data_IF_269195803676
#
_entry.id   IF_269195803676
#
_cell.length_a   1.000
_cell.length_b   1.000
_cell.length_c   1.000
_cell.angle_alpha   90.00
_cell.angle_beta   90.00
_cell.angle_gamma   90.00
#
_symmetry.space_group_name_H-M   'P 1'
#
loop_
_entity.id
_entity.type
_entity.pdbx_description
1 polymer ?
#
# COMPACT_ATOMS: atom_id res chain seq x y z
N UNK A 1 68.94 24.72 25.27
CA UNK A 1 68.32 23.61 24.67
C UNK A 1 66.87 23.10 25.85
N UNK A 2 65.81 23.59 25.53
CA UNK A 2 64.63 23.13 26.12
C UNK A 2 63.76 22.42 24.79
N UNK A 3 63.61 21.29 24.24
CA UNK A 3 62.91 20.90 23.27
C UNK A 3 61.32 20.55 23.86
N UNK A 4 60.77 21.23 22.96
CA UNK A 4 59.25 21.40 23.64
C UNK A 4 58.68 20.15 22.42
N UNK A 5 58.27 19.38 21.88
CA UNK A 5 57.60 18.56 20.94
C UNK A 5 55.96 19.22 20.91
N UNK A 6 55.95 19.73 19.92
CA UNK A 6 54.48 20.27 19.32
C UNK A 6 53.87 18.77 18.91
N UNK A 7 52.67 18.12 19.30
CA UNK A 7 51.84 16.99 19.55
C UNK A 7 50.69 17.66 18.83
N UNK A 8 50.52 17.39 17.48
CA UNK A 8 49.35 17.49 16.55
C UNK A 8 48.45 16.17 17.16
N UNK A 9 46.88 16.42 17.20
CA UNK A 9 46.42 15.52 17.68
C UNK A 9 45.62 14.93 16.34
N UNK A 10 45.82 13.65 16.50
CA UNK A 10 45.25 12.97 15.23
C UNK A 10 43.77 12.73 15.10
N UNK A 11 42.98 13.54 14.34
CA UNK A 11 41.57 13.61 14.35
C UNK A 11 41.53 11.58 13.75
N UNK A 12 41.13 10.99 14.64
CA UNK A 12 40.43 9.76 14.34
C UNK A 12 39.58 9.83 13.34
N UNK A 13 39.66 9.52 12.02
CA UNK A 13 38.70 9.14 10.95
C UNK A 13 37.65 8.42 11.17
N UNK A 14 36.44 8.66 11.47
CA UNK A 14 35.27 8.17 11.79
C UNK A 14 35.05 7.10 10.45
N UNK A 15 35.10 5.96 10.36
CA UNK A 15 34.71 5.05 9.46
C UNK A 15 33.25 5.10 9.78
N UNK A 16 32.51 5.60 8.55
CA UNK A 16 31.10 5.71 7.95
C UNK A 16 30.78 4.48 8.59
N UNK A 17 29.51 4.90 8.94
CA UNK A 17 28.72 3.57 9.71
C UNK A 17 27.69 3.30 8.49
N UNK A 18 28.02 1.77 8.34
CA UNK A 18 27.26 1.05 7.57
C UNK A 18 26.19 1.34 7.24
N UNK A 19 25.26 2.10 6.47
CA UNK A 19 23.98 2.59 6.01
C UNK A 19 23.29 0.80 6.28
N UNK A 20 22.64 1.30 6.90
CA UNK A 20 21.08 0.38 7.27
C UNK A 20 20.80 -0.40 6.28
N UNK A 21 20.39 -1.43 6.58
CA UNK A 21 19.69 -2.53 5.10
C UNK A 21 18.69 -1.72 4.92
N UNK A 22 18.58 -1.85 3.45
CA UNK A 22 17.80 -0.92 2.74
C UNK A 22 15.99 -1.33 2.66
N UNK A 23 16.20 -2.37 3.01
CA UNK A 23 14.94 -3.04 2.88
C UNK A 23 14.80 -4.16 4.40
N UNK A 24 13.89 -3.99 5.59
CA UNK A 24 13.40 -5.25 6.85
C UNK A 24 13.35 -6.44 6.12
N UNK A 25 14.28 -7.17 5.79
CA UNK A 25 14.43 -8.85 5.26
C UNK A 25 13.26 -9.39 5.64
N UNK A 26 12.52 -9.12 6.83
CA UNK A 26 11.15 -9.90 7.00
C UNK A 26 9.80 -9.58 5.89
N UNK A 27 10.17 -8.14 5.18
CA UNK A 27 9.61 -7.12 4.16
C UNK A 27 9.80 -8.10 3.01
N UNK A 28 11.01 -8.06 2.42
CA UNK A 28 11.39 -8.70 1.61
C UNK A 28 10.97 -10.24 1.21
N UNK A 29 10.91 -10.90 2.66
CA UNK A 29 11.02 -12.67 2.73
C UNK A 29 9.28 -12.41 2.06
N UNK A 30 8.18 -11.69 2.79
CA UNK A 30 6.49 -11.16 2.79
C UNK A 30 6.54 -11.27 1.11
N UNK A 31 6.91 -9.95 0.10
CA UNK A 31 6.59 -10.00 -1.26
C UNK A 31 7.82 -11.24 -1.77
N UNK A 32 8.50 -11.76 -1.55
CA UNK A 32 8.36 -13.05 -2.06
C UNK A 32 7.72 -14.29 -1.94
N UNK A 33 7.31 -14.49 -0.99
CA UNK A 33 6.58 -15.80 -0.91
C UNK A 33 4.85 -15.34 -1.22
N UNK A 34 4.47 -13.99 -1.29
CA UNK A 34 3.40 -13.66 -2.02
C UNK A 34 3.59 -13.65 -3.44
N UNK A 35 4.38 -13.17 -3.91
CA UNK A 35 4.53 -13.31 -5.32
C UNK A 35 4.65 -14.70 -5.67
N UNK A 36 5.20 -16.03 -5.27
CA UNK A 36 5.16 -17.11 -5.17
C UNK A 36 3.73 -17.73 -5.25
N UNK A 37 2.86 -17.13 -4.26
CA UNK A 37 1.98 -17.89 -3.74
C UNK A 37 0.69 -17.18 -5.37
N UNK A 38 0.52 -15.95 -5.34
CA UNK A 38 0.23 -15.76 -6.49
C UNK A 38 0.36 -16.21 -7.93
N UNK A 39 1.45 -16.14 -8.20
CA UNK A 39 2.09 -17.06 -9.32
C UNK A 39 1.36 -18.69 -9.36
N UNK A 40 1.76 -19.08 -8.50
CA UNK A 40 1.30 -20.57 -8.15
C UNK A 40 -0.46 -20.82 -8.69
N UNK A 41 -1.30 -19.63 -7.71
CA UNK A 41 -2.29 -19.45 -7.89
C UNK A 41 -3.06 -19.10 -8.84
N UNK A 42 -2.34 -18.42 -9.90
CA UNK A 42 -2.63 -18.03 -11.14
C UNK A 42 -2.37 -19.13 -12.13
N UNK A 43 -1.36 -20.26 -11.98
CA UNK A 43 -1.39 -21.24 -13.01
C UNK A 43 -2.05 -22.34 -12.59
N UNK A 44 -2.39 -22.05 -11.14
CA UNK A 44 -3.24 -23.00 -10.85
C UNK A 44 -4.61 -22.86 -10.84
N UNK A 45 -5.00 -21.81 -11.47
CA UNK A 45 -6.50 -21.06 -12.09
C UNK A 45 -6.64 -21.18 -13.16
N UNK A 46 -5.14 -21.39 -13.96
CA UNK A 46 -5.53 -21.87 -15.24
C UNK A 46 -5.80 -23.14 -15.80
N UNK A 47 -4.84 -23.77 -14.93
CA UNK A 47 -4.77 -25.58 -15.04
C UNK A 47 -6.01 -26.07 -14.43
N UNK A 48 -7.21 -25.76 -13.43
CA UNK A 48 -7.56 -26.51 -12.70
C UNK A 48 -8.62 -26.22 -11.95
N UNK A 49 -8.95 -23.98 -12.08
CA UNK A 49 -10.18 -23.84 -11.33
C UNK A 49 -11.11 -23.54 -12.31
N UNK A 50 -10.54 -23.39 -14.00
CA UNK A 50 -11.26 -22.95 -15.52
C UNK A 50 -10.91 -21.28 -15.19
N UNK A 51 -9.85 -20.41 -15.37
CA UNK A 51 -9.73 -19.38 -15.67
C UNK A 51 -9.99 -18.95 -17.26
N UNK A 52 -11.05 -18.32 -17.65
CA UNK A 52 -11.55 -17.79 -18.38
C UNK A 52 -10.66 -17.33 -20.16
N UNK A 53 -9.82 -16.47 -18.72
CA UNK A 53 -8.85 -15.51 -19.79
C UNK A 53 -8.24 -16.40 -20.58
N UNK A 54 -7.46 -15.70 -21.53
CA UNK A 54 -6.66 -15.99 -22.70
C UNK A 54 -5.16 -16.33 -21.99
N UNK A 55 -4.98 -17.57 -22.23
CA UNK A 55 -3.42 -18.10 -22.01
C UNK A 55 -2.59 -17.22 -21.71
N UNK A 56 -2.34 -16.28 -22.98
CA UNK A 56 -1.31 -15.32 -23.03
C UNK A 56 -1.49 -13.80 -22.28
N UNK A 57 -2.38 -13.50 -21.64
CA UNK A 57 -2.90 -12.55 -20.40
C UNK A 57 -1.97 -12.48 -19.32
N UNK A 58 -1.58 -13.38 -18.98
CA UNK A 58 -1.08 -13.13 -17.43
C UNK A 58 0.60 -13.22 -18.00
N UNK A 59 1.04 -13.39 -19.38
CA UNK A 59 2.80 -12.85 -19.34
C UNK A 59 2.13 -11.34 -19.87
N UNK A 60 1.46 -11.08 -20.90
CA UNK A 60 1.20 -9.64 -21.25
C UNK A 60 0.70 -8.96 -19.86
N UNK A 61 0.41 -9.10 -19.31
CA UNK A 61 0.07 -8.37 -17.86
C UNK A 61 1.39 -8.18 -17.01
N UNK A 62 2.20 -8.98 -16.95
CA UNK A 62 3.67 -9.02 -16.32
C UNK A 62 4.84 -7.98 -17.17
N UNK A 63 4.13 -8.34 -18.48
CA UNK A 63 5.52 -7.64 -19.56
C UNK A 63 5.05 -6.34 -19.19
N UNK A 64 3.58 -5.46 -19.09
CA UNK A 64 2.96 -4.43 -19.08
C UNK A 64 3.58 -3.71 -17.68
N UNK A 65 3.46 -4.71 -16.77
CA UNK A 65 4.20 -4.11 -14.90
C UNK A 65 5.08 -4.15 -14.89
N UNK A 66 5.99 -5.37 -15.72
CA UNK A 66 7.84 -4.45 -15.11
C UNK A 66 7.60 -3.57 -16.18
N UNK A 67 7.37 -3.16 -17.68
CA UNK A 67 7.97 -2.18 -18.02
C UNK A 67 7.52 -0.99 -17.56
N UNK A 68 6.58 -1.08 -16.94
CA UNK A 68 6.32 0.75 -16.41
C UNK A 68 6.94 0.77 -14.93
N UNK A 69 6.94 -0.13 -14.22
CA UNK A 69 7.74 -0.20 -13.06
C UNK A 69 9.20 0.14 -13.48
N UNK A 70 9.84 -0.55 -14.16
CA UNK A 70 11.33 0.01 -14.51
C UNK A 70 11.30 1.32 -15.48
N UNK A 71 10.32 1.88 -16.05
CA UNK A 71 10.38 2.94 -17.04
C UNK A 71 10.39 4.53 -15.72
N UNK A 72 8.99 3.68 -14.90
CA UNK A 72 8.72 4.99 -13.72
C UNK A 72 10.16 5.10 -12.69
N UNK A 73 10.91 4.44 -12.18
CA UNK A 73 12.05 3.83 -11.71
C UNK A 73 13.26 4.71 -12.33
N UNK A 74 13.68 4.39 -13.57
CA UNK A 74 14.58 5.32 -14.07
C UNK A 74 13.51 6.54 -14.42
N UNK A 75 13.19 7.44 -14.49
CA UNK A 75 12.55 8.99 -14.70
C UNK A 75 12.58 9.34 -13.58
N UNK A 76 12.27 8.47 -12.60
CA UNK A 76 12.46 8.73 -11.09
C UNK A 76 14.13 8.80 -10.48
N UNK A 77 14.55 8.36 -10.75
CA UNK A 77 16.14 7.67 -10.41
C UNK A 77 16.54 8.84 -11.01
N UNK A 78 16.46 9.32 -12.39
CA UNK A 78 17.19 10.68 -13.24
C UNK A 78 16.96 12.04 -12.86
N UNK A 79 15.58 12.27 -12.22
CA UNK A 79 15.41 13.27 -11.54
C UNK A 79 15.91 13.58 -10.35
N UNK A 80 15.95 12.64 -9.32
CA UNK A 80 16.75 12.42 -8.28
C UNK A 80 18.33 12.41 -8.25
N UNK A 81 18.93 12.41 -9.26
CA UNK A 81 19.80 12.46 -9.40
C UNK A 81 20.72 10.69 -8.83
N UNK A 82 19.83 9.91 -8.76
CA UNK A 82 20.28 9.06 -7.43
C UNK A 82 20.11 7.43 -8.59
N UNK A 83 21.28 6.47 -8.29
CA UNK A 83 20.73 5.36 -9.18
C UNK A 83 19.78 4.23 -9.38
N UNK A 84 19.05 4.14 -10.15
CA UNK A 84 18.38 3.38 -10.08
C UNK A 84 17.90 1.42 -8.84
N UNK A 85 16.86 2.23 -8.12
CA UNK A 85 16.96 1.14 -7.74
C UNK A 85 17.24 -0.25 -8.22
N UNK A 86 16.59 -0.92 -9.11
CA UNK A 86 16.99 -2.28 -10.05
C UNK A 86 18.80 -2.24 -10.20
N UNK A 87 19.23 -1.35 -10.30
CA UNK A 87 20.72 -2.09 -10.58
C UNK A 87 21.05 -2.15 -9.39
N UNK A 88 20.94 -1.69 -7.98
CA UNK A 88 21.49 -2.06 -6.42
C UNK A 88 21.45 -3.90 -6.36
N UNK A 89 22.76 -4.69 -5.91
CA UNK A 89 22.62 -5.80 -5.54
C UNK A 89 22.50 -6.61 -6.58
N UNK A 90 22.99 -6.53 -8.17
CA UNK A 90 22.67 -7.63 -9.21
C UNK A 90 21.08 -8.42 -9.37
N UNK A 91 21.38 -9.15 -9.80
CA UNK A 91 19.94 -10.05 -10.05
C UNK A 91 18.73 -10.06 -9.41
N UNK A 92 19.66 -10.68 -7.85
CA UNK A 92 18.71 -10.45 -6.53
C UNK A 92 18.22 -9.05 -6.56
N UNK A 93 18.65 -8.23 -6.76
CA UNK A 93 17.93 -6.91 -6.20
C UNK A 93 17.20 -6.05 -7.25
N UNK A 94 17.03 -6.86 -8.76
CA UNK A 94 16.18 -6.63 -9.54
C UNK A 94 15.00 -7.19 -9.44
N UNK A 95 14.84 -8.59 -8.87
CA UNK A 95 13.86 -9.71 -8.53
C UNK A 95 13.21 -8.93 -7.16
N UNK A 96 13.79 -8.51 -6.18
CA UNK A 96 12.85 -7.76 -4.67
C UNK A 96 12.63 -6.34 -5.66
N UNK A 97 13.13 -5.99 -6.17
CA UNK A 97 12.16 -4.35 -6.67
C UNK A 97 10.87 -5.01 -7.91
N UNK A 98 10.83 -6.27 -8.78
CA UNK A 98 9.77 -6.65 -9.64
C UNK A 98 9.08 -7.23 -8.48
N UNK A 99 9.19 -7.62 -7.56
CA UNK A 99 8.03 -8.54 -6.71
C UNK A 99 6.47 -7.76 -6.38
N UNK A 100 6.54 -6.22 -6.06
CA UNK A 100 5.65 -5.58 -6.03
C UNK A 100 4.86 -5.42 -7.12
N UNK A 101 5.71 -5.27 -8.56
CA UNK A 101 4.49 -4.78 -9.56
C UNK A 101 4.36 -6.76 -10.49
N UNK A 102 5.04 -7.58 -9.88
CA UNK A 102 4.71 -8.81 -10.19
C UNK A 102 3.16 -8.93 -9.82
N UNK A 103 3.08 -8.99 -8.41
CA UNK A 103 2.17 -9.02 -7.56
C UNK A 103 0.46 -8.51 -7.86
N UNK A 104 0.79 -7.29 -8.42
CA UNK A 104 0.30 -6.11 -9.08
C UNK A 104 -0.49 -6.51 -10.07
N UNK A 105 0.40 -7.29 -10.88
CA UNK A 105 -0.24 -7.50 -12.74
C UNK A 105 -0.91 -8.94 -12.77
N UNK A 106 -0.70 -9.55 -11.76
CA UNK A 106 -1.44 -10.89 -11.95
C UNK A 106 -2.49 -10.78 -11.13
N UNK A 107 -2.23 -10.02 -9.46
CA UNK A 107 -3.92 -9.94 -9.28
C UNK A 107 -4.86 -9.49 -10.02
N UNK A 108 -4.21 -8.10 -10.68
CA UNK A 108 -5.13 -7.34 -12.14
C UNK A 108 -5.53 -8.20 -13.37
N UNK A 109 -4.78 -9.32 -13.85
CA UNK A 109 -5.14 -10.61 -14.40
C UNK A 109 -6.41 -11.36 -14.05
N UNK A 110 -6.27 -12.02 -12.87
CA UNK A 110 -6.61 -12.84 -12.48
C UNK A 110 -8.45 -12.23 -11.59
N UNK A 111 -8.20 -11.10 -10.88
CA UNK A 111 -9.34 -10.26 -10.85
C UNK A 111 -10.15 -9.74 -11.45
N UNK A 112 -10.13 -9.20 -12.48
CA UNK A 112 -10.94 -8.15 -13.58
C UNK A 112 -11.14 -9.21 -14.60
N UNK A 113 -12.32 -9.65 -15.24
CA UNK A 113 -13.20 -9.47 -16.71
C UNK A 113 -13.29 -8.46 -17.37
N UNK A 114 -12.34 -8.09 -18.15
CA UNK A 114 -12.31 -7.39 -19.09
C UNK A 114 -12.88 -7.98 -20.66
N UNK A 115 -13.34 -8.98 -21.17
CA UNK A 115 -13.79 -10.06 -22.29
C UNK A 115 -12.53 -10.26 -22.93
N UNK A 116 -12.77 -9.81 -24.25
CA UNK A 116 -11.87 -9.91 -24.97
C UNK A 116 -10.74 -8.43 -25.45
N UNK A 117 -11.00 -7.43 -24.52
CA UNK A 117 -10.48 -6.01 -25.13
C UNK A 117 -9.32 -5.86 -23.79
N UNK A 118 -8.35 -6.57 -23.98
CA UNK A 118 -7.04 -6.35 -23.72
C UNK A 118 -5.82 -5.24 -23.60
N UNK A 119 -6.70 -4.71 -24.05
CA UNK A 119 -6.00 -3.11 -24.00
C UNK A 119 -6.62 -2.56 -22.71
N UNK A 120 -7.85 -2.91 -22.20
CA UNK A 120 -8.35 -2.65 -21.08
C UNK A 120 -7.68 -3.13 -19.25
N UNK A 121 -6.64 -4.05 -19.53
CA UNK A 121 -6.06 -4.78 -18.66
C UNK A 121 -4.82 -4.09 -18.77
N UNK A 122 -4.46 -3.65 -19.74
CA UNK A 122 -3.14 -3.12 -20.06
C UNK A 122 -3.07 -1.47 -19.29
N UNK A 123 -4.21 -0.85 -19.65
CA UNK A 123 -4.49 0.39 -18.97
C UNK A 123 -4.66 0.35 -17.28
N UNK A 124 -5.14 -0.41 -16.72
CA UNK A 124 -5.83 -0.65 -15.45
C UNK A 124 -4.40 -1.06 -14.78
N UNK A 125 -3.38 -2.39 -15.09
CA UNK A 125 -1.99 -2.52 -14.98
C UNK A 125 -1.38 -1.02 -15.01
N UNK A 126 -1.37 -0.51 -15.92
CA UNK A 126 -0.55 0.85 -16.26
C UNK A 126 -1.12 2.35 -14.82
N UNK A 127 -2.17 2.14 -14.67
CA UNK A 127 -2.72 2.87 -13.48
C UNK A 127 -2.13 2.17 -12.27
N UNK A 128 -2.55 1.33 -11.82
CA UNK A 128 -2.38 0.26 -11.06
C UNK A 128 -0.98 0.82 -10.30
N UNK A 129 0.05 0.45 -11.34
CA UNK A 129 1.35 0.59 -10.67
C UNK A 129 1.95 1.92 -10.72
N UNK A 130 1.62 2.55 -11.80
CA UNK A 130 1.41 4.09 -11.64
C UNK A 130 1.07 4.54 -10.38
N UNK A 131 0.16 4.48 -9.92
CA UNK A 131 -0.43 4.90 -8.97
C UNK A 131 0.83 5.16 -8.02
N UNK A 132 1.38 3.89 -7.16
CA UNK A 132 2.39 4.44 -6.49
C UNK A 132 3.02 5.05 -6.42
N UNK A 133 3.69 5.54 -7.79
CA UNK A 133 4.35 6.76 -8.13
C UNK A 133 3.73 8.45 -8.46
N UNK A 134 2.49 8.59 -8.33
CA UNK A 134 1.68 9.39 -8.21
C UNK A 134 1.36 9.73 -6.65
N UNK A 135 0.86 8.54 -6.37
CA UNK A 135 -0.64 9.06 -5.09
C UNK A 135 0.33 8.68 -3.92
N UNK A 136 1.40 9.45 -3.67
CA UNK A 136 2.13 9.67 -1.91
C UNK A 136 1.74 10.53 -1.01
N UNK A 137 1.70 10.10 0.57
CA UNK A 137 1.63 11.29 1.03
C UNK A 137 2.75 10.91 1.99
N UNK A 138 2.45 11.94 2.67
CA UNK A 138 3.80 12.44 3.87
C UNK A 138 3.14 11.08 4.75
N UNK A 139 3.95 10.14 5.03
CA UNK A 139 3.93 9.56 6.62
C UNK A 139 5.43 9.07 7.43
N UNK A 140 4.83 9.80 8.36
CA UNK A 140 6.00 10.09 9.48
C UNK A 140 7.49 10.51 8.84
N UNK A 141 7.22 11.41 8.13
CA UNK A 141 8.47 11.99 7.55
C UNK A 141 8.93 11.12 6.11
N UNK A 142 8.35 10.73 5.30
CA UNK A 142 8.79 9.37 4.70
C UNK A 142 7.34 9.77 3.69
N UNK A 143 7.76 9.80 1.92
CA UNK A 143 6.63 9.72 1.24
C UNK A 143 6.07 8.49 0.79
N UNK A 144 4.66 8.35 1.17
CA UNK A 144 4.89 6.56 0.79
C UNK A 144 3.29 6.58 -0.07
N UNK A 145 3.42 5.82 -0.91
CA UNK A 145 2.34 5.15 -1.52
C UNK A 145 1.29 4.71 -0.59
N UNK A 146 -0.12 5.52 -0.29
CA UNK A 146 -1.64 5.49 0.50
C UNK A 146 -2.58 4.59 -0.60
N UNK A 147 -2.57 4.33 -1.90
CA UNK A 147 -3.81 3.32 -2.24
C UNK A 147 -2.89 2.52 -3.26
N UNK A 148 -3.94 1.06 -2.38
CA UNK A 148 -3.46 -0.28 -2.65
C UNK A 148 -3.63 -0.53 -4.53
N UNK A 149 -2.54 -0.39 -5.17
CA UNK A 149 -2.50 -0.76 -6.39
C UNK A 149 -3.50 -1.38 -7.57
N UNK A 150 -3.73 -2.50 -7.17
CA UNK A 150 -4.42 -3.35 -7.77
C UNK A 150 -5.93 -2.83 -7.34
N UNK A 151 -6.16 -2.80 -6.49
CA UNK A 151 -7.52 -2.41 -5.97
C UNK A 151 -7.83 -0.99 -6.80
N UNK A 152 -6.92 -0.06 -6.34
CA UNK A 152 -7.15 1.02 -7.71
C UNK A 152 -7.38 1.06 -8.75
N UNK A 153 -6.17 0.12 -9.41
CA UNK A 153 -6.63 -0.51 -10.99
C UNK A 153 -7.93 -0.91 -11.28
N UNK A 154 -8.74 -1.52 -10.55
CA UNK A 154 -9.58 -2.35 -10.38
C UNK A 154 -10.77 -1.66 -10.23
N UNK A 155 -10.77 -0.78 -9.95
CA UNK A 155 -11.80 1.10 -9.18
C UNK A 155 -11.85 1.63 -10.34
N UNK A 156 -10.38 1.52 -11.00
CA UNK A 156 -10.62 3.20 -12.03
C UNK A 156 -11.40 1.78 -13.47
N UNK A 157 -11.06 1.09 -13.66
CA UNK A 157 -11.01 0.36 -14.98
C UNK A 157 -12.97 -0.09 -14.53
N UNK A 158 -13.78 -0.66 -13.35
CA UNK A 158 -14.53 -0.62 -13.47
C UNK A 158 -15.65 1.09 -13.61
N UNK A 159 -15.06 2.09 -13.00
CA UNK A 159 -15.08 3.66 -13.19
C UNK A 159 -15.41 3.65 -14.56
N UNK A 160 -14.57 3.58 -15.27
CA UNK A 160 -13.98 4.04 -16.44
C UNK A 160 -15.06 3.04 -17.65
N UNK A 161 -14.52 1.93 -17.75
CA UNK A 161 -15.74 0.95 -18.49
C UNK A 161 -17.09 -0.01 -17.72
N UNK A 162 -17.77 0.69 -18.17
CA UNK A 162 -18.98 -0.11 -17.31
C UNK A 162 -19.37 -1.63 -17.86
N UNK A 163 -18.79 -1.78 -18.99
CA UNK A 163 -19.09 -3.57 -19.11
C UNK A 163 -17.83 -4.07 -18.92
N UNK A 164 -17.05 -3.47 -17.86
CA UNK A 164 -15.96 -4.41 -17.52
C UNK A 164 -16.35 -4.52 -16.51
N UNK A 165 -15.91 -5.81 -15.98
CA UNK A 165 -16.61 -6.66 -14.53
C UNK A 165 -15.05 -7.38 -14.02
N UNK A 166 -15.79 -7.12 -12.44
CA UNK A 166 -14.44 -8.35 -11.48
C UNK A 166 -14.79 -9.84 -11.95
N UNK A 167 -13.94 -10.38 -12.40
CA UNK A 167 -14.09 -11.98 -12.22
C UNK A 167 -14.73 -12.50 -11.42
N UNK A 168 -16.19 -13.56 -12.07
CA UNK A 168 -16.87 -13.99 -11.42
C UNK A 168 -16.77 -14.91 -10.96
N UNK A 169 -16.99 -15.23 -9.31
CA UNK A 169 -16.73 -15.78 -8.09
C UNK A 169 -16.80 -17.81 -9.12
N UNK A 170 -17.84 -18.23 -9.96
CA UNK A 170 -17.50 -19.15 -10.85
C UNK A 170 -16.17 -19.77 -11.30
N UNK A 171 -15.22 -18.59 -12.01
CA UNK A 171 -14.08 -18.80 -12.05
C UNK A 171 -12.89 -19.72 -11.42
N UNK A 172 -13.37 -19.71 -9.92
CA UNK A 172 -12.39 -20.21 -9.06
C UNK A 172 -12.96 -21.43 -8.70
N UNK A 173 -13.82 -21.99 -9.39
CA UNK A 173 -14.30 -23.43 -8.83
C UNK A 173 -15.23 -24.47 -9.99
N UNK A 174 -14.71 -23.60 -11.22
CA UNK A 174 -15.52 -24.46 -12.74
C UNK A 174 -15.16 -25.86 -12.79
N UNK A 175 -14.19 -26.07 -12.55
CA UNK A 175 -13.98 -27.44 -12.90
C UNK A 175 -13.50 -28.33 -11.55
N UNK A 176 -14.09 -27.64 -10.70
CA UNK A 176 -14.12 -28.37 -8.93
C UNK A 176 -15.42 -29.19 -8.62
N UNK A 177 -15.00 -29.84 -8.05
CA UNK A 177 -15.97 -31.20 -7.34
C UNK A 177 -16.22 -30.38 -5.84
N UNK A 178 -17.44 -30.94 -5.33
CA UNK A 178 -17.39 -30.10 -3.81
C UNK A 178 -16.74 -30.62 -3.18
N UNK A 179 -15.95 -31.38 -2.95
CA UNK A 179 -14.64 -31.55 -1.89
C UNK A 179 -13.55 -30.11 -2.29
N UNK A 180 -13.30 -30.39 -3.29
CA UNK A 180 -11.91 -29.15 -3.83
C UNK A 180 -12.81 -28.10 -3.52
N UNK A 181 -13.86 -27.33 -3.98
CA UNK A 181 -14.73 -26.51 -3.62
C UNK A 181 -14.60 -25.79 -2.32
N UNK A 182 -14.23 -26.92 -1.26
CA UNK A 182 -14.21 -26.72 0.21
C UNK A 182 -13.11 -26.19 0.39
N UNK A 183 -11.85 -27.34 -0.13
CA UNK A 183 -10.27 -26.97 0.27
C UNK A 183 -9.86 -25.83 -0.73
N UNK A 184 -10.27 -25.19 -1.40
CA UNK A 184 -10.19 -24.09 -1.96
C UNK A 184 -9.60 -22.70 -1.08
N UNK A 185 -10.93 -22.54 -1.13
CA UNK A 185 -10.96 -20.89 0.29
C UNK A 185 -10.39 -21.72 1.85
N UNK A 186 -9.94 -22.88 2.17
CA UNK A 186 -9.38 -23.24 3.20
C UNK A 186 -8.07 -23.11 3.14
N UNK A 187 -7.79 -23.41 1.63
CA UNK A 187 -6.19 -23.70 1.51
C UNK A 187 -5.26 -21.81 1.26
N UNK A 188 -6.50 -20.88 1.10
CA UNK A 188 -6.54 -19.71 0.82
C UNK A 188 -6.11 -18.43 2.29
N UNK A 189 -7.23 -19.27 3.09
CA UNK A 189 -7.11 -19.03 4.65
C UNK A 189 -5.97 -19.39 5.08
N UNK A 190 -5.66 -20.93 5.01
CA UNK A 190 -4.22 -21.76 5.55
C UNK A 190 -3.01 -20.24 5.43
N UNK A 191 -2.64 -20.22 4.06
CA UNK A 191 -1.69 -19.18 3.44
C UNK A 191 -1.83 -17.54 3.43
N UNK A 192 -2.92 -17.43 3.83
CA UNK A 192 -3.37 -16.44 4.08
C UNK A 192 -3.22 -15.61 5.49
N UNK A 193 -3.72 -16.55 6.35
CA UNK A 193 -3.37 -16.26 8.13
C UNK A 193 -1.99 -16.66 8.29
N UNK A 194 -1.34 -17.31 7.91
CA UNK A 194 0.47 -17.71 7.72
C UNK A 194 0.94 -16.77 7.26
N UNK A 195 0.87 -15.90 6.09
CA UNK A 195 0.92 -14.76 5.88
C UNK A 195 0.92 -13.50 6.61
N UNK A 196 -0.30 -13.26 6.82
CA UNK A 196 -0.74 -12.19 7.64
C UNK A 196 -0.44 -12.07 8.98
N UNK A 197 -0.31 -13.34 9.69
CA UNK A 197 -0.03 -13.61 11.22
C UNK A 197 1.15 -13.60 11.25
N UNK A 198 2.48 -14.19 10.60
CA UNK A 198 3.52 -14.28 11.11
C UNK A 198 4.72 -13.19 10.07
N UNK A 199 4.50 -12.93 9.04
CA UNK A 199 4.80 -12.25 8.03
C UNK A 199 4.94 -10.48 8.27
N UNK A 200 3.37 -10.54 8.00
CA UNK A 200 2.86 -8.64 7.71
C UNK A 200 2.30 -7.97 8.87
N UNK A 201 1.23 -9.13 10.04
CA UNK A 201 0.89 -8.37 11.09
C UNK A 201 -0.11 -7.98 11.14
N UNK A 202 -1.03 -8.39 10.23
CA UNK A 202 -2.17 -7.61 9.68
C UNK A 202 -3.72 -8.58 10.25
N UNK A 203 -3.73 -9.22 11.43
CA UNK A 203 -4.87 -10.46 11.59
C UNK A 203 -5.97 -9.19 12.12
N UNK A 204 -5.48 -8.45 12.27
CA UNK A 204 -6.33 -7.46 13.63
C UNK A 204 -7.17 -6.93 12.35
N UNK A 205 -6.77 -6.07 10.96
CA UNK A 205 -7.00 -6.09 10.27
C UNK A 205 -8.13 -6.97 9.45
N UNK A 206 -7.81 -7.92 9.38
CA UNK A 206 -8.95 -8.83 8.85
C UNK A 206 -10.15 -9.29 9.48
N UNK A 207 -9.63 -9.58 11.28
CA UNK A 207 -10.96 -9.32 12.62
C UNK A 207 -11.98 -8.33 12.22
N UNK A 208 -11.54 -6.95 11.40
CA UNK A 208 -12.20 -5.97 11.71
C UNK A 208 -12.99 -5.75 10.03
N UNK A 209 -12.58 -6.08 9.55
CA UNK A 209 -12.85 -6.53 8.05
C UNK A 209 -14.05 -7.26 8.12
N UNK A 210 -13.77 -8.67 8.60
CA UNK A 210 -15.03 -9.56 8.92
C UNK A 210 -15.84 -9.48 10.10
N UNK A 211 -15.46 -9.17 10.89
CA UNK A 211 -16.34 -8.61 11.89
C UNK A 211 -17.62 -7.79 11.52
N UNK A 212 -16.75 -6.24 10.76
CA UNK A 212 -17.80 -5.41 11.09
C UNK A 212 -18.80 -5.72 9.29
N UNK A 213 -18.12 -6.75 8.32
CA UNK A 213 -18.76 -6.97 7.13
C UNK A 213 -20.30 -7.32 7.54
N UNK A 214 -19.79 -8.54 8.52
CA UNK A 214 -20.78 -9.27 9.02
C UNK A 214 -21.93 -8.74 10.21
N UNK A 215 -21.56 -7.91 10.80
CA UNK A 215 -22.41 -7.07 11.25
C UNK A 215 -23.37 -6.06 10.45
N UNK A 216 -22.74 -5.43 9.73
CA UNK A 216 -23.52 -4.12 8.59
C UNK A 216 -24.22 -4.75 7.69
N UNK A 217 -23.98 -6.44 7.55
CA UNK A 217 -24.61 -7.41 6.53
C UNK A 217 -25.79 -7.54 7.26
N UNK A 218 -25.87 -7.91 8.02
CA UNK A 218 -26.95 -7.94 9.17
C UNK A 218 -27.63 -6.63 9.10
N UNK A 219 -27.28 -5.47 9.82
CA UNK A 219 -27.85 -4.35 9.93
C UNK A 219 -29.26 -4.07 8.88
N UNK A 220 -28.17 -3.97 7.60
CA UNK A 220 -28.55 -3.70 6.51
C UNK A 220 -29.75 -4.24 5.89
N UNK A 221 -29.57 -5.68 5.92
CA UNK A 221 -30.77 -6.42 6.22
C UNK A 221 -32.06 -6.56 6.88
N UNK A 222 -31.55 -6.04 8.02
CA UNK A 222 -32.60 -5.22 9.11
C UNK A 222 -33.73 -4.33 8.29
N UNK A 223 -32.74 -3.10 7.75
CA UNK A 223 -33.22 -1.63 7.34
C UNK A 223 -33.05 -1.49 6.06
N UNK A 224 -33.44 -2.20 5.16
CA UNK A 224 -33.18 -2.35 3.76
C UNK A 224 -33.55 -3.58 3.23
N UNK A 225 -34.10 -4.38 3.57
CA UNK A 225 -34.71 -5.32 3.74
C UNK A 225 -33.83 -6.66 2.72
N UNK A 226 -32.44 -6.14 2.77
CA UNK A 226 -31.23 -7.38 2.14
C UNK A 226 -31.88 -8.39 2.68
N UNK A 227 -31.61 -9.78 2.24
CA UNK A 227 -31.57 -11.31 2.05
C UNK A 227 -30.05 -11.27 3.05
N UNK A 228 -30.21 -11.37 4.36
CA UNK A 228 -28.88 -11.91 5.65
C UNK A 228 -28.69 -12.44 5.20
N UNK A 229 -28.83 -13.98 4.76
CA UNK A 229 -28.02 -15.25 4.07
C UNK A 229 -27.40 -14.91 3.21
N UNK A 230 -28.16 -14.31 1.96
CA UNK A 230 -27.27 -13.79 1.07
C UNK A 230 -26.33 -13.11 0.81
N UNK A 231 -26.56 -11.95 2.13
CA UNK A 231 -25.19 -10.81 2.14
C UNK A 231 -23.86 -11.79 2.73
N UNK A 232 -23.89 -12.69 3.77
CA UNK A 232 -23.55 -13.58 4.45
C UNK A 232 -22.89 -14.50 3.91
N UNK A 233 -23.65 -15.37 2.84
CA UNK A 233 -22.70 -16.29 1.61
C UNK A 233 -21.68 -15.51 1.31
N UNK A 234 -21.66 -14.07 0.54
CA UNK A 234 -20.56 -13.72 -0.21
C UNK A 234 -19.60 -13.77 0.60
N UNK A 235 -19.15 -13.95 2.17
CA UNK A 235 -18.03 -14.46 3.16
C UNK A 235 -17.60 -15.51 2.50
N UNK A 236 -18.19 -16.61 2.28
CA UNK A 236 -17.91 -18.14 2.22
C UNK A 236 -17.08 -18.01 0.74
N UNK A 237 -17.43 -17.47 0.12
CA UNK A 237 -17.01 -17.37 -1.84
C UNK A 237 -15.20 -16.99 -1.74
N UNK A 238 -14.78 -17.43 -2.56
CA UNK A 238 -13.25 -17.80 -2.99
C UNK A 238 -12.51 -15.92 -3.16
N UNK A 239 -13.65 -15.13 -4.40
CA UNK A 239 -13.01 -14.14 -4.25
C UNK A 239 -13.05 -13.22 -2.83
N UNK A 240 -14.03 -13.17 -1.74
CA UNK A 240 -13.91 -12.74 -0.63
C UNK A 240 -12.88 -13.00 0.14
N UNK A 241 -12.90 -14.45 0.08
CA UNK A 241 -11.60 -14.97 0.89
C UNK A 241 -10.15 -14.46 0.94
N UNK A 242 -9.85 -14.48 -1.01
CA UNK A 242 -8.76 -13.96 -1.41
C UNK A 242 -8.52 -12.40 -1.53
N UNK A 243 -9.64 -11.74 -1.59
CA UNK A 243 -9.34 -10.20 -1.06
C UNK A 243 -9.23 -10.14 0.46
N UNK A 244 -9.92 -10.88 1.13
CA UNK A 244 -9.40 -10.28 2.62
C UNK A 244 -7.97 -11.20 3.19
N UNK A 245 -7.68 -12.10 2.58
CA UNK A 245 -6.29 -12.69 3.22
C UNK A 245 -5.32 -11.71 1.73
N UNK A 246 -5.44 -11.39 0.61
CA UNK A 246 -4.01 -10.64 -0.14
C UNK A 246 -4.20 -9.94 -0.44
N UNK A 247 -5.41 -8.81 -0.39
CA UNK A 247 -5.66 -7.66 -0.91
C UNK A 247 -5.71 -6.39 0.30
N UNK A 248 -6.75 -6.71 1.05
CA UNK A 248 -7.06 -5.48 1.48
C UNK A 248 -5.93 -5.20 2.80
N UNK A 249 -4.77 -6.52 2.96
CA UNK A 249 -3.75 -6.76 4.21
C UNK A 249 -2.87 -6.33 3.48
N UNK A 250 -2.78 -5.42 2.09
CA UNK A 250 -1.76 -4.94 1.73
C UNK A 250 -0.67 -3.85 2.56
N UNK A 251 0.59 -4.29 2.85
CA UNK A 251 1.40 -3.91 4.00
C UNK A 251 1.90 -2.42 3.50
N UNK A 252 1.80 -1.87 2.34
CA UNK A 252 2.23 -0.61 2.05
C UNK A 252 1.09 0.61 1.81
N UNK A 253 -0.22 -0.36 2.63
CA UNK A 253 -1.30 0.69 2.32
C UNK A 253 -1.89 0.63 3.53
N UNK A 254 -1.92 -0.70 4.25
CA UNK A 254 -2.67 -1.00 5.65
C UNK A 254 -1.87 -0.20 6.33
N UNK A 255 -2.81 0.44 7.74
CA UNK A 255 -1.80 1.16 9.05
C UNK A 255 -1.52 0.20 9.86
N UNK A 256 -0.14 0.26 10.71
CA UNK A 256 0.66 -0.49 11.33
C UNK A 256 0.14 -1.22 12.74
N UNK A 257 -0.69 -0.42 13.56
CA UNK A 257 -1.40 -0.31 14.86
C UNK A 257 -2.51 -1.07 14.49
N UNK A 258 -2.87 -2.04 15.58
CA UNK A 258 -3.49 -3.26 15.49
C UNK A 258 -4.95 -2.01 15.84
N UNK A 259 -5.67 -1.44 16.43
CA UNK A 259 -6.48 -0.72 16.68
C UNK A 259 -6.98 0.09 15.55
N UNK A 260 -5.61 0.51 14.86
CA UNK A 260 -6.29 1.40 13.39
C UNK A 260 -5.96 0.27 12.29
N UNK A 261 -5.67 -0.56 12.48
CA UNK A 261 -5.91 -1.81 11.46
C UNK A 261 -7.30 -2.11 11.57
N UNK A 262 -7.58 -2.52 13.06
CA UNK A 262 -9.49 -2.90 13.12
C UNK A 262 -10.24 -1.54 12.37
N UNK A 263 -10.29 -0.45 12.96
CA UNK A 263 -10.57 0.44 12.24
C UNK A 263 -10.77 1.02 11.21
N UNK A 264 -9.22 0.48 10.09
CA UNK A 264 -9.05 0.46 8.62
C UNK A 264 -10.08 -0.89 7.80
N UNK A 265 -10.04 -1.85 8.42
CA UNK A 265 -10.90 -3.01 8.08
C UNK A 265 -12.48 -2.56 8.26
N UNK A 266 -12.74 -2.21 9.35
CA UNK A 266 -14.34 -1.90 9.79
C UNK A 266 -14.59 -0.89 8.83
N UNK A 267 -13.51 0.14 8.70
CA UNK A 267 -13.76 1.14 7.73
C UNK A 267 -14.10 1.04 6.37
N UNK A 268 -13.59 0.41 5.75
CA UNK A 268 -13.93 -0.79 4.60
C UNK A 268 -14.97 -1.13 4.18
N UNK A 269 -15.67 -1.98 5.44
CA UNK A 269 -16.34 -2.92 5.61
C UNK A 269 -18.18 -1.94 5.86
N UNK A 270 -17.71 -0.69 6.48
CA UNK A 270 -19.18 -0.12 6.60
C UNK A 270 -19.14 0.88 5.08
N UNK A 271 -17.75 1.20 4.44
CA UNK A 271 -17.97 1.59 3.19
C UNK A 271 -18.53 1.23 2.02
N UNK A 272 -18.11 -0.56 2.34
CA UNK A 272 -19.07 -1.30 1.14
C UNK A 272 -20.38 -1.29 1.96
N UNK A 273 -20.66 -1.27 2.68
CA UNK A 273 -22.12 -1.21 3.41
C UNK A 273 -22.57 -0.42 2.63
N UNK A 274 -22.16 0.48 2.63
CA UNK A 274 -22.62 2.30 2.24
C UNK A 274 -22.66 2.04 0.68
N UNK A 275 -21.94 1.98 -0.20
CA UNK A 275 -21.92 1.72 -1.73
C UNK A 275 -23.13 0.37 -2.11
N UNK A 276 -23.02 -0.25 -1.41
CA UNK A 276 -24.47 -1.39 -1.73
C UNK A 276 -25.29 -1.28 -1.24
N UNK A 277 -25.15 -0.45 -0.26
CA UNK A 277 -26.91 0.32 0.18
C UNK A 277 -27.42 1.10 -1.18
N UNK A 278 -26.19 2.26 -1.88
CA UNK A 278 -26.72 2.86 -2.78
C UNK A 278 -26.45 1.94 -4.09
N UNK A 279 -26.83 0.83 -4.33
CA UNK A 279 -26.41 0.06 -4.82
C UNK A 279 -25.36 -0.08 -6.16
N UNK A 280 -24.65 0.28 -5.81
CA UNK A 280 -23.08 0.16 -6.60
C UNK A 280 -22.76 -1.48 -6.25
N UNK A 281 -22.64 -2.00 -7.80
CA UNK A 281 -21.93 -3.10 -7.75
C UNK A 281 -20.72 -2.84 -7.68
N UNK A 282 -19.96 -4.63 -7.67
CA UNK A 282 -18.45 -4.35 -7.27
C UNK A 282 -17.93 -3.66 -6.38
N UNK A 283 -18.31 -3.55 -5.49
CA UNK A 283 -18.28 -2.38 -3.83
C UNK A 283 -17.01 -2.60 -3.32
N UNK A 284 -16.48 -3.73 -2.97
CA UNK A 284 -15.21 -4.31 -2.69
C UNK A 284 -13.89 -3.33 -2.90
N UNK A 285 -13.67 -3.22 -4.14
CA UNK A 285 -12.45 -2.55 -4.65
C UNK A 285 -12.75 -1.20 -4.42
N UNK A 286 -13.77 -0.68 -4.71
CA UNK A 286 -14.23 1.01 -4.70
C UNK A 286 -14.50 1.18 -2.97
N UNK A 287 -14.48 0.20 -2.29
CA UNK A 287 -14.72 0.51 -0.35
C UNK A 287 -12.88 0.62 0.00
N UNK A 288 -12.23 -0.43 -0.63
CA UNK A 288 -10.44 -0.24 -0.25
C UNK A 288 -10.11 0.98 -0.89
N UNK A 289 -10.68 1.32 -1.95
CA UNK A 289 -10.07 2.61 -2.44
C UNK A 289 -10.62 3.93 -1.97
N UNK A 290 -11.71 4.15 -1.53
CA UNK A 290 -11.94 5.09 -0.96
C UNK A 290 -11.74 5.10 0.44
N UNK A 291 -11.77 4.39 1.42
CA UNK A 291 -10.79 4.16 2.68
C UNK A 291 -9.23 4.30 2.66
N UNK A 292 -8.62 4.10 1.61
CA UNK A 292 -7.18 4.30 0.99
C UNK A 292 -7.38 5.98 0.32
N UNK A 293 -8.45 6.39 -0.28
CA UNK A 293 -8.22 7.70 -0.48
C UNK A 293 -8.42 8.77 0.76
N UNK A 294 -9.55 8.62 1.49
CA UNK A 294 -9.56 9.25 2.66
C UNK A 294 -8.54 9.28 3.83
N UNK A 295 -8.06 7.97 3.89
CA UNK A 295 -6.47 7.92 4.47
C UNK A 295 -5.44 8.92 4.43
N UNK A 296 -5.21 8.80 2.70
CA UNK A 296 -4.30 9.63 2.14
C UNK A 296 -4.95 11.02 2.62
N UNK A 297 -5.75 11.33 2.34
CA UNK A 297 -6.01 13.22 2.26
C UNK A 297 -5.93 13.08 3.81
N UNK A 298 -6.44 12.44 4.49
CA UNK A 298 -6.24 12.99 6.36
C UNK A 298 -4.40 13.19 6.22
N UNK A 299 -3.63 12.10 5.86
CA UNK A 299 -2.57 12.53 5.98
C UNK A 299 -2.09 13.99 5.76
N UNK A 300 -2.51 14.23 4.29
CA UNK A 300 -1.90 15.65 3.64
C UNK A 300 -2.61 16.72 4.45
N UNK A 301 -3.40 16.45 4.86
CA UNK A 301 -4.34 17.22 5.79
C UNK A 301 -3.37 18.18 6.97
N UNK A 302 -3.14 16.59 7.74
CA UNK A 302 -2.14 16.85 8.85
C UNK A 302 -0.60 17.63 8.45
N UNK A 303 -0.03 17.22 7.50
CA UNK A 303 0.77 17.92 7.11
C UNK A 303 0.91 19.17 6.82
N UNK A 304 -0.22 19.41 6.22
CA UNK A 304 -0.58 21.14 6.17
C UNK A 304 -0.78 21.99 7.46
N UNK A 305 -1.37 21.09 8.30
CA UNK A 305 -1.92 21.64 9.33
C UNK A 305 -0.33 21.79 10.77
N UNK A 306 0.47 20.82 10.40
CA UNK A 306 2.04 20.93 11.13
C UNK A 306 2.83 21.85 10.35
N UNK A 307 2.93 21.80 8.96
CA UNK A 307 3.87 22.90 8.31
C UNK A 307 3.05 24.38 8.66
N UNK A 308 1.79 24.83 8.84
CA UNK A 308 1.29 26.26 8.80
C UNK A 308 1.57 26.31 10.23
N UNK A 309 1.63 25.00 11.49
CA UNK A 309 1.79 25.61 12.76
C UNK A 309 3.49 25.80 12.78
N UNK A 310 4.06 25.17 12.68
CA UNK A 310 5.63 25.46 12.23
C UNK A 310 6.23 26.65 12.06
N UNK A 311 5.51 27.20 10.69
CA UNK A 311 5.38 28.88 10.41
C UNK A 311 5.43 29.55 11.14
N UNK A 312 4.15 29.38 11.87
CA UNK A 312 3.53 30.51 12.79
C UNK A 312 4.28 30.41 14.54
N UNK A 313 4.84 29.05 14.79
CA UNK A 313 6.00 29.10 15.74
C UNK A 313 6.90 29.94 15.28
N UNK A 314 8.07 29.82 14.17
CA UNK A 314 8.98 30.11 13.51
C UNK A 314 8.96 31.49 13.86
N UNK A 315 7.57 32.26 13.35
CA UNK A 315 7.02 34.06 12.45
C UNK A 315 7.14 34.69 14.11
N UNK A 316 6.15 34.10 15.45
CA UNK A 316 6.33 34.01 16.59
C UNK A 316 7.81 34.37 17.59
N UNK A 317 8.69 33.38 17.31
CA UNK A 317 10.01 32.92 17.61
C UNK A 317 11.21 34.34 16.58
N UNK A 318 10.80 34.62 15.65
CA UNK A 318 11.45 35.64 15.03
C UNK A 318 10.65 37.32 15.49
N UNK A 319 9.44 37.24 15.57
CA UNK A 319 8.93 38.28 16.40
C UNK A 319 9.08 38.83 17.95
N UNK A 320 9.63 37.51 18.76
CA UNK A 320 10.24 37.50 20.00
C UNK A 320 11.81 38.35 19.77
N UNK A 321 12.74 37.55 19.02
CA UNK A 321 13.86 38.41 18.91
C UNK A 321 14.00 39.90 18.50
N UNK A 322 12.79 40.28 17.84
CA UNK A 322 13.31 41.63 17.15
C UNK A 322 12.25 42.47 18.31
N UNK A 323 11.73 41.91 19.26
CA UNK A 323 11.26 42.38 20.62
C UNK A 323 12.20 42.99 21.39
N UNK A 324 13.03 41.98 21.44
CA UNK A 324 14.32 42.41 21.87
C UNK A 324 14.97 43.34 21.89
N UNK A 325 14.81 44.49 23.28
CA UNK A 325 15.50 45.78 22.85
C UNK A 325 17.30 45.82 23.10
N UNK A 326 17.74 46.44 21.92
CA UNK A 326 19.39 46.43 21.81
C UNK A 326 19.80 47.37 22.94
N UNK A 327 18.80 47.85 23.69
CA UNK A 327 19.19 49.02 24.53
C UNK A 327 20.28 48.88 26.33
N UNK A 328 20.14 47.30 26.17
CA UNK A 328 20.59 47.03 27.53
C UNK A 328 22.70 46.96 27.20
N UNK A 329 23.11 47.31 26.12
CA UNK A 329 24.55 47.13 26.01
C UNK A 329 24.92 49.06 25.85
N UNK A 330 24.42 50.11 26.85
CA UNK A 330 25.10 51.21 26.90
C UNK A 330 26.08 51.28 27.92
N UNK A 331 27.48 51.53 27.65
CA UNK A 331 28.63 52.00 28.19
C UNK A 331 29.36 51.68 28.97
N UNK A 332 30.45 51.46 28.99
CA UNK A 332 31.00 51.45 29.74
C UNK A 332 31.87 52.91 30.92
N UNK A 333 31.45 52.79 32.05
CA UNK A 333 31.50 53.75 33.01
C UNK A 333 33.14 54.49 33.18
N UNK A 334 33.59 55.30 32.34
CA UNK A 334 35.07 56.09 32.28
C UNK A 334 34.48 56.73 34.02
N UNK A 335 35.35 56.41 34.95
CA UNK A 335 35.54 56.52 35.80
C UNK A 335 36.63 57.78 35.66
N UNK A 336 36.02 59.73 35.37
CA UNK A 336 36.76 60.44 35.89
C UNK A 336 37.58 60.58 37.01
N UNK A 337 38.58 60.47 37.43
CA UNK A 337 39.20 60.90 38.48
C UNK A 337 39.51 62.38 38.66
N UNK A 338 39.52 62.90 39.69
CA UNK A 338 39.37 64.20 40.05
C UNK A 338 39.73 64.57 41.61
N UNK A 339 40.82 64.77 41.99
CA UNK A 339 41.28 65.59 42.75
C UNK A 339 41.01 64.75 44.48
#
# INVERSE_FOLDING_TARGET
>A
MIDMAESTPIVAESKPAAAPPRHDPKVVTALRNFAISISVFNIFGYVVLGFEQPWLWPFIALATGYSIEIGLEWIGAKVEGRAPRYKGGGFKGLMIFLYPAHITSLAMNMLTYVNDQIWVLIFGITVAVGAKWVLRAPVKGRMRHYMNPSNFGIAVILLLFPWASIAPPYHFTEHTDTFFDWAIPCLIILGGTMLNGKLTGRMPLIMGWVGVFALQSIVRGLLFGTSIPAALGMMTGVAFVLFSNYMITDPGTSPSRPANQVLFGGGVALMYGVLTAIHISYALFFAVAGVCAIRGGFFWAVHFVNKAREQREAQAALQAVAEFPVDQVAAPEQKVATV
#
